data_IF_034362359761
#
_entry.id   IF_034362359761
#
_cell.length_a   1.000
_cell.length_b   1.000
_cell.length_c   1.000
_cell.angle_alpha   90.00
_cell.angle_beta   90.00
_cell.angle_gamma   90.00
#
_symmetry.space_group_name_H-M   'P 1'
#
loop_
_entity.id
_entity.type
_entity.pdbx_description
1 polymer ?
#
# COMPACT_ATOMS: atom_id res chain seq x y z
N UNK A 1 -46.79 4.67 -26.35
CA UNK A 1 -46.04 3.91 -25.25
C UNK A 1 -44.86 3.79 -25.85
N UNK A 2 -44.54 2.75 -26.70
CA UNK A 2 -43.24 2.44 -27.47
C UNK A 2 -42.05 3.36 -27.49
N UNK A 3 -42.71 4.68 -29.10
CA UNK A 3 -41.83 5.42 -28.86
C UNK A 3 -41.71 6.30 -27.52
N UNK A 4 -42.27 6.89 -26.80
CA UNK A 4 -41.79 7.42 -25.44
C UNK A 4 -40.68 6.61 -24.62
N UNK A 5 -40.53 5.36 -24.55
CA UNK A 5 -39.84 4.56 -23.68
C UNK A 5 -38.50 4.42 -24.71
N UNK A 6 -38.20 4.38 -25.98
CA UNK A 6 -37.08 4.83 -26.83
C UNK A 6 -36.72 6.08 -26.37
N UNK A 7 -37.35 7.55 -26.25
CA UNK A 7 -36.64 8.18 -25.99
C UNK A 7 -36.51 8.82 -24.81
N UNK A 8 -37.11 8.19 -23.97
CA UNK A 8 -36.35 8.40 -22.63
C UNK A 8 -35.29 7.32 -22.22
N UNK A 9 -35.62 6.37 -22.37
CA UNK A 9 -35.00 5.24 -21.94
C UNK A 9 -33.29 5.07 -22.43
N UNK A 10 -33.28 5.51 -23.67
CA UNK A 10 -32.10 5.67 -24.61
C UNK A 10 -31.61 7.18 -24.89
N UNK A 11 -30.30 7.96 -24.64
CA UNK A 11 -30.12 8.75 -24.50
C UNK A 11 -29.58 9.19 -25.87
N UNK A 12 -28.60 8.46 -26.66
CA UNK A 12 -28.60 8.41 -28.32
C UNK A 12 -29.40 7.16 -28.78
N UNK A 13 -29.56 7.62 -30.08
CA UNK A 13 -30.45 7.00 -31.21
C UNK A 13 -29.88 7.08 -32.01
N UNK A 14 -29.57 6.33 -32.85
CA UNK A 14 -29.11 6.04 -34.61
C UNK A 14 -29.53 5.06 -35.49
N UNK A 15 -30.08 5.25 -36.36
CA UNK A 15 -30.80 4.70 -37.38
C UNK A 15 -30.03 4.04 -38.66
N UNK A 16 -29.86 3.16 -39.23
CA UNK A 16 -28.69 2.65 -39.97
C UNK A 16 -30.38 1.73 -40.88
N UNK A 17 -30.01 1.70 -42.48
CA UNK A 17 -30.68 1.05 -43.07
C UNK A 17 -30.11 0.20 -44.21
N UNK A 18 -30.23 -1.22 -44.50
CA UNK A 18 -29.39 -1.62 -45.06
C UNK A 18 -30.01 -2.36 -46.01
N UNK A 19 -30.26 -2.60 -47.32
CA UNK A 19 -30.45 -2.88 -48.67
C UNK A 19 -30.06 -4.12 -48.39
N UNK A 20 -31.26 -5.36 -49.06
CA UNK A 20 -31.07 -6.29 -49.03
C UNK A 20 -29.93 -6.94 -49.51
N UNK A 21 -29.34 -7.96 -48.71
CA UNK A 21 -27.71 -8.09 -49.33
C UNK A 21 -27.39 -9.00 -50.01
N UNK A 22 -28.05 -9.61 -50.80
CA UNK A 22 -27.95 -10.47 -52.47
C UNK A 22 -29.08 -11.15 -52.63
N UNK A 23 -29.47 -11.81 -53.63
CA UNK A 23 -30.83 -12.11 -54.47
C UNK A 23 -31.12 -13.57 -53.58
N UNK A 24 -32.32 -13.35 -53.99
CA UNK A 24 -33.08 -14.37 -52.75
C UNK A 24 -33.10 -15.97 -52.80
N UNK A 25 -32.41 -16.07 -53.71
CA UNK A 25 -31.87 -17.79 -53.91
C UNK A 25 -30.43 -17.82 -52.99
N UNK A 26 -29.55 -16.31 -53.02
CA UNK A 26 -28.28 -17.26 -52.21
C UNK A 26 -28.80 -16.44 -50.64
N UNK A 27 -29.64 -16.39 -49.97
CA UNK A 27 -30.18 -15.59 -49.04
C UNK A 27 -29.44 -16.69 -47.63
N UNK A 28 -29.82 -17.92 -48.20
CA UNK A 28 -29.45 -19.38 -47.49
C UNK A 28 -28.13 -19.60 -47.24
N UNK A 29 -26.89 -19.14 -47.94
CA UNK A 29 -26.17 -19.24 -47.93
C UNK A 29 -25.38 -17.95 -47.67
N UNK A 30 -25.98 -16.85 -47.38
CA UNK A 30 -25.02 -15.92 -46.98
C UNK A 30 -23.86 -15.53 -46.13
N UNK A 31 -23.65 -16.51 -45.21
CA UNK A 31 -22.48 -16.74 -44.77
C UNK A 31 -21.24 -17.46 -45.46
N UNK A 32 -21.70 -17.93 -46.46
CA UNK A 32 -20.21 -18.61 -47.39
C UNK A 32 -20.17 -17.16 -48.28
N UNK A 33 -20.73 -16.30 -48.78
CA UNK A 33 -20.75 -15.20 -49.61
C UNK A 33 -19.74 -14.12 -49.24
N UNK A 34 -18.59 -14.24 -50.19
CA UNK A 34 -17.95 -12.81 -50.01
C UNK A 34 -18.21 -11.56 -50.42
N UNK A 35 -17.43 -10.84 -49.65
CA UNK A 35 -18.14 -8.98 -50.08
C UNK A 35 -18.36 -8.50 -51.31
N UNK A 36 -17.74 -9.83 -52.50
CA UNK A 36 -17.66 -9.03 -54.22
C UNK A 36 -18.47 -9.85 -54.05
N UNK A 37 -19.48 -10.58 -53.75
CA UNK A 37 -20.93 -11.45 -54.21
C UNK A 37 -21.62 -10.97 -53.25
N UNK A 38 -21.70 -9.97 -52.46
CA UNK A 38 -23.46 -9.09 -52.15
C UNK A 38 -23.41 -7.54 -52.50
N UNK A 39 -24.37 -7.45 -52.53
CA UNK A 39 -25.22 -5.74 -53.04
C UNK A 39 -23.65 -5.03 -52.69
N UNK A 40 -23.27 -4.30 -53.13
CA UNK A 40 -22.49 -3.47 -53.60
C UNK A 40 -22.49 -1.95 -52.34
N UNK A 41 -23.64 -1.59 -52.71
CA UNK A 41 -24.91 -0.62 -51.46
C UNK A 41 -24.82 -1.26 -50.02
N UNK A 42 -25.05 -2.49 -50.20
CA UNK A 42 -25.22 -3.00 -48.29
C UNK A 42 -24.01 -3.48 -47.73
N UNK A 43 -22.69 -3.43 -48.66
CA UNK A 43 -21.42 -3.60 -47.89
C UNK A 43 -20.51 -2.40 -48.01
N UNK A 44 -21.18 -1.68 -48.60
CA UNK A 44 -20.88 0.11 -48.11
C UNK A 44 -21.76 0.59 -46.94
N UNK A 45 -22.93 0.01 -46.72
CA UNK A 45 -23.78 0.41 -45.06
C UNK A 45 -23.02 -0.45 -44.05
N UNK A 46 -22.60 -1.23 -44.36
CA UNK A 46 -22.15 -2.72 -43.52
C UNK A 46 -20.98 -1.82 -43.25
N UNK A 47 -19.96 -1.46 -44.19
CA UNK A 47 -18.64 -0.86 -43.38
C UNK A 47 -19.15 0.61 -42.67
N UNK A 48 -20.21 1.62 -43.13
CA UNK A 48 -20.22 2.69 -42.71
C UNK A 48 -21.06 2.26 -41.29
N UNK A 49 -21.81 1.29 -41.02
CA UNK A 49 -22.15 1.24 -39.83
C UNK A 49 -21.06 0.16 -38.61
N UNK A 50 -20.46 -0.26 -39.00
CA UNK A 50 -19.08 -1.00 -38.34
C UNK A 50 -18.12 0.61 -38.10
N UNK A 51 -17.40 1.12 -39.10
CA UNK A 51 -17.12 2.31 -38.53
C UNK A 51 -17.78 3.09 -37.61
N UNK A 52 -18.82 3.23 -37.73
CA UNK A 52 -19.38 3.94 -36.94
C UNK A 52 -19.71 3.18 -35.02
N UNK A 53 -19.75 2.09 -35.06
CA UNK A 53 -19.60 1.62 -33.95
C UNK A 53 -18.26 1.45 -33.47
N UNK A 54 -17.33 1.40 -34.47
CA UNK A 54 -16.00 1.41 -33.57
C UNK A 54 -15.30 2.71 -33.31
N UNK A 55 -16.19 3.78 -33.82
CA UNK A 55 -15.76 5.22 -33.45
C UNK A 55 -16.46 5.79 -32.39
N UNK A 56 -17.76 5.23 -31.91
CA UNK A 56 -18.85 5.97 -31.22
C UNK A 56 -19.58 5.80 -29.92
N UNK A 57 -18.99 4.33 -30.31
CA UNK A 57 -19.10 2.77 -29.08
C UNK A 57 -17.91 3.76 -27.85
N UNK A 58 -18.91 3.56 -26.65
CA UNK A 58 -18.18 4.15 -25.65
C UNK A 58 -18.16 2.93 -24.61
N UNK A 59 -17.17 3.27 -23.74
CA UNK A 59 -16.99 2.05 -22.29
C UNK A 59 -18.05 2.21 -21.63
N UNK A 60 -18.77 0.86 -21.81
CA UNK A 60 -19.46 0.48 -20.68
C UNK A 60 -19.19 1.03 -19.05
N UNK A 61 -20.12 2.45 -19.10
CA UNK A 61 -20.25 2.61 -17.56
C UNK A 61 -21.17 2.25 -16.58
N UNK A 62 -20.89 1.95 -14.98
CA UNK A 62 -22.02 1.90 -14.48
C UNK A 62 -22.49 3.70 -13.59
N UNK A 63 -23.14 3.79 -12.81
CA UNK A 63 -23.58 4.77 -12.18
C UNK A 63 -21.92 5.32 -11.50
N UNK A 64 -21.79 6.73 -11.03
CA UNK A 64 -20.11 7.31 -10.98
C UNK A 64 -19.04 7.17 -11.75
N UNK A 65 -19.67 6.15 -12.95
CA UNK A 65 -18.47 6.90 -14.00
C UNK A 65 -17.76 5.25 -13.95
N UNK A 66 -17.88 4.22 -13.24
CA UNK A 66 -17.33 3.34 -13.23
C UNK A 66 -17.15 2.60 -14.22
N UNK A 67 -15.99 2.05 -14.94
CA UNK A 67 -15.97 1.71 -16.28
C UNK A 67 -16.51 0.07 -16.12
N UNK A 68 -16.90 -0.50 -16.67
CA UNK A 68 -17.09 -1.90 -16.71
C UNK A 68 -16.51 -2.72 -17.18
N UNK A 69 -15.38 -2.93 -16.84
CA UNK A 69 -14.46 -4.59 -16.91
C UNK A 69 -14.71 -5.64 -17.19
N UNK A 70 -14.12 -6.78 -17.48
CA UNK A 70 -14.56 -8.02 -18.28
C UNK A 70 -14.81 -8.76 -16.56
N UNK A 71 -14.29 -8.74 -15.33
CA UNK A 71 -14.25 -9.12 -13.99
C UNK A 71 -15.91 -8.46 -14.04
N UNK A 72 -15.54 -7.30 -13.87
CA UNK A 72 -16.79 -6.55 -13.39
C UNK A 72 -18.05 -6.91 -14.32
N UNK A 73 -18.18 -7.32 -15.51
CA UNK A 73 -19.42 -7.46 -16.61
C UNK A 73 -19.81 -9.27 -15.55
N UNK A 74 -18.70 -10.06 -15.58
CA UNK A 74 -18.85 -11.30 -15.39
C UNK A 74 -19.69 -11.70 -14.28
N UNK A 75 -19.49 -10.30 -13.03
CA UNK A 75 -19.98 -10.71 -11.83
C UNK A 75 -21.52 -9.72 -11.98
N UNK A 76 -21.74 -9.19 -12.21
CA UNK A 76 -23.09 -8.32 -12.66
C UNK A 76 -23.79 -9.21 -13.85
N UNK A 77 -23.42 -10.24 -14.58
CA UNK A 77 -24.29 -10.91 -15.54
C UNK A 77 -24.68 -12.21 -14.23
N UNK A 78 -23.73 -12.91 -13.28
CA UNK A 78 -24.02 -13.68 -12.38
C UNK A 78 -25.34 -13.23 -11.74
N UNK A 79 -24.94 -11.82 -11.05
CA UNK A 79 -25.72 -11.49 -9.84
C UNK A 79 -27.33 -11.51 -11.06
N UNK A 80 -27.31 -10.71 -11.86
CA UNK A 80 -28.62 -10.38 -12.56
C UNK A 80 -29.22 -11.82 -12.85
N UNK A 81 -28.37 -12.86 -13.59
CA UNK A 81 -28.92 -14.31 -13.93
C UNK A 81 -29.98 -15.00 -12.68
N UNK A 82 -28.95 -14.76 -11.65
CA UNK A 82 -29.13 -15.47 -10.09
C UNK A 82 -30.72 -14.55 -9.77
N UNK A 83 -30.74 -13.47 -10.01
CA UNK A 83 -32.14 -12.86 -9.61
C UNK A 83 -33.25 -13.29 -10.10
N UNK A 84 -32.79 -13.05 -11.89
CA UNK A 84 -33.96 -13.50 -12.21
C UNK A 84 -34.69 -15.02 -12.09
N UNK A 85 -33.80 -15.70 -12.05
CA UNK A 85 -33.88 -17.26 -11.65
C UNK A 85 -34.94 -17.08 -10.36
N UNK A 86 -34.38 -16.20 -9.67
CA UNK A 86 -35.00 -16.13 -8.18
C UNK A 86 -36.39 -15.63 -8.06
N UNK A 87 -36.88 -15.32 -9.07
CA UNK A 87 -38.08 -14.54 -10.10
C UNK A 87 -38.03 -13.00 -8.97
N UNK A 88 -36.78 -12.75 -8.80
CA UNK A 88 -37.32 -11.06 -8.68
C UNK A 88 -36.09 -9.97 -9.36
N UNK A 89 -36.62 -8.76 -9.33
CA UNK A 89 -36.47 -8.26 -10.20
C UNK A 89 -35.34 -7.12 -10.05
N UNK A 90 -34.03 -7.68 -10.92
CA UNK A 90 -32.58 -6.96 -10.83
C UNK A 90 -32.24 -5.29 -10.54
N UNK A 91 -32.00 -5.04 -9.40
CA UNK A 91 -31.94 -3.26 -9.21
C UNK A 91 -30.00 -3.60 -9.20
N UNK A 92 -29.71 -2.86 -10.02
CA UNK A 92 -28.25 -2.02 -10.59
C UNK A 92 -27.59 -1.55 -9.39
N UNK A 93 -28.37 -0.96 -8.08
CA UNK A 93 -27.80 -0.04 -7.22
C UNK A 93 -27.24 -1.11 -6.55
N UNK A 94 -28.30 -2.16 -6.22
CA UNK A 94 -28.00 -2.66 -5.12
C UNK A 94 -26.58 -4.16 -5.34
N UNK A 95 -26.67 -4.83 -6.56
CA UNK A 95 -25.67 -5.40 -7.59
C UNK A 95 -24.46 -4.51 -7.25
N UNK A 96 -24.34 -3.44 -7.76
CA UNK A 96 -22.98 -2.94 -7.46
C UNK A 96 -22.80 -2.66 -5.79
N UNK A 97 -23.32 -2.11 -5.19
CA UNK A 97 -22.85 -2.19 -3.61
C UNK A 97 -22.74 -3.59 -3.10
N UNK A 98 -23.31 -4.72 -3.45
CA UNK A 98 -22.61 -6.50 -3.12
C UNK A 98 -21.23 -6.38 -3.62
N UNK A 99 -20.93 -6.32 -4.79
CA UNK A 99 -20.07 -6.24 -5.63
C UNK A 99 -19.15 -5.63 -4.89
N UNK A 100 -19.10 -3.91 -4.60
CA UNK A 100 -17.94 -3.44 -4.71
C UNK A 100 -17.88 -3.88 -2.81
N UNK A 101 -18.37 -4.48 -1.83
CA UNK A 101 -18.09 -4.89 -0.90
C UNK A 101 -17.26 -6.39 -0.85
N UNK A 102 -17.78 -7.30 -2.01
CA UNK A 102 -17.06 -8.40 -2.04
C UNK A 102 -15.38 -8.23 -3.14
N UNK A 103 -15.53 -7.83 -3.81
CA UNK A 103 -14.37 -7.06 -4.80
C UNK A 103 -12.90 -6.22 -3.81
N UNK A 104 -13.73 -5.45 -3.28
CA UNK A 104 -12.42 -4.80 -2.09
C UNK A 104 -12.45 -5.66 -1.05
N UNK A 105 -12.70 -6.42 -1.16
CA UNK A 105 -12.24 -7.36 0.32
C UNK A 105 -11.06 -8.05 -0.23
N UNK A 106 -11.46 -8.38 -1.76
CA UNK A 106 -10.60 -9.48 -2.64
C UNK A 106 -9.55 -8.73 -2.75
N UNK A 107 -9.45 -7.69 -3.24
CA UNK A 107 -8.27 -6.28 -3.91
C UNK A 107 -7.61 -6.44 -2.33
N UNK A 108 -7.88 -6.34 -0.95
CA UNK A 108 -6.98 -6.08 0.30
C UNK A 108 -6.22 -7.79 0.57
N UNK A 109 -7.36 -8.54 0.12
CA UNK A 109 -6.04 -10.20 0.32
C UNK A 109 -5.77 -9.78 -1.07
N UNK A 110 -5.70 -9.89 -2.01
CA UNK A 110 -4.57 -9.90 -3.04
C UNK A 110 -3.25 -9.14 -2.72
N UNK A 111 -4.01 -7.88 -2.91
CA UNK A 111 -2.63 -6.66 -2.32
C UNK A 111 -1.74 -7.42 -1.27
N UNK A 112 -2.10 -7.81 -0.37
CA UNK A 112 -1.56 -8.53 1.14
C UNK A 112 -0.50 -9.63 0.52
N UNK A 113 -1.38 -10.52 -0.04
CA UNK A 113 -0.75 -11.76 -0.48
C UNK A 113 0.73 -11.52 -1.92
N UNK A 114 0.62 -10.42 -2.28
CA UNK A 114 1.41 -10.11 -3.53
C UNK A 114 2.59 -9.71 -2.00
N UNK A 115 2.20 -8.61 -1.70
CA UNK A 115 3.18 -7.94 -0.25
C UNK A 115 3.90 -9.18 0.45
N UNK A 116 3.43 -9.96 0.98
CA UNK A 116 3.55 -11.40 1.85
C UNK A 116 4.99 -12.14 0.92
N UNK A 117 4.18 -12.33 -0.36
CA UNK A 117 4.56 -13.38 -1.39
C UNK A 117 6.50 -12.39 -1.64
N UNK A 118 6.43 -11.14 -1.83
CA UNK A 118 7.60 -10.31 -2.27
C UNK A 118 8.02 -10.08 -0.86
N UNK A 119 7.86 -9.56 0.03
CA UNK A 119 8.62 -9.25 1.09
C UNK A 119 9.43 -10.76 1.16
N UNK A 120 8.72 -12.20 1.28
CA UNK A 120 9.48 -13.26 1.71
C UNK A 120 10.21 -13.30 0.57
N UNK A 121 10.73 -13.20 -0.98
CA UNK A 121 11.37 -13.18 -1.94
C UNK A 121 12.72 -12.85 -1.67
N UNK A 122 12.20 -11.22 -1.39
CA UNK A 122 13.25 -10.35 -1.42
C UNK A 122 14.19 -9.92 0.04
N UNK A 123 13.73 -10.35 0.88
CA UNK A 123 14.00 -9.91 2.56
C UNK A 123 15.04 -11.28 2.79
N UNK A 124 16.54 -10.93 2.75
CA UNK A 124 17.20 -12.14 3.62
C UNK A 124 17.53 -11.74 5.16
N UNK A 125 17.43 -12.06 5.86
CA UNK A 125 17.97 -12.45 7.35
C UNK A 125 19.17 -12.72 8.10
N UNK A 126 19.97 -11.88 8.63
CA UNK A 126 19.16 -10.26 8.78
C UNK A 126 19.87 -9.06 7.72
N UNK A 127 19.69 -8.13 7.40
CA UNK A 127 19.72 -7.19 7.13
C UNK A 127 20.91 -6.51 7.62
N UNK A 128 21.89 -6.03 6.29
CA UNK A 128 23.16 -5.49 6.72
C UNK A 128 22.77 -4.07 7.31
N UNK A 129 21.60 -3.71 7.07
CA UNK A 129 21.26 -2.06 7.64
C UNK A 129 19.63 -2.27 7.44
N UNK A 130 19.03 -0.94 8.53
CA UNK A 130 17.52 -1.14 8.78
C UNK A 130 17.18 -0.51 7.50
N UNK A 131 17.72 0.29 6.25
CA UNK A 131 17.92 1.14 5.45
C UNK A 131 17.44 0.22 4.42
N UNK A 132 18.06 -0.87 3.80
CA UNK A 132 17.96 -2.22 3.11
C UNK A 132 16.41 -2.88 3.06
N UNK A 133 16.01 -3.34 4.14
CA UNK A 133 14.73 -3.31 4.78
C UNK A 133 13.32 -2.27 4.27
N UNK A 134 13.85 -1.00 4.55
CA UNK A 134 12.70 0.00 4.37
C UNK A 134 12.87 0.02 2.60
N UNK A 135 13.84 -0.27 2.12
CA UNK A 135 13.87 0.14 0.91
C UNK A 135 12.84 -0.76 -0.27
N UNK A 136 13.45 -2.26 0.39
CA UNK A 136 12.10 -3.37 -0.33
C UNK A 136 10.84 -3.06 0.38
N UNK A 137 10.69 -2.35 1.99
CA UNK A 137 9.31 -2.53 1.88
C UNK A 137 8.91 -1.41 1.46
N UNK A 138 9.77 -0.52 1.07
CA UNK A 138 8.94 0.99 0.09
C UNK A 138 8.25 0.80 -1.47
N UNK A 139 9.16 -0.27 -2.13
CA UNK A 139 8.57 -0.29 -3.60
C UNK A 139 7.78 -1.45 -2.78
N UNK A 140 7.66 -2.71 -2.06
CA UNK A 140 6.49 -3.36 -2.15
C UNK A 140 4.84 -2.88 -1.37
N UNK A 141 4.98 -1.61 -0.88
CA UNK A 141 4.05 -0.95 -0.21
C UNK A 141 3.79 -0.67 -1.55
N UNK A 142 4.31 0.14 -2.38
CA UNK A 142 3.56 0.74 -4.35
C UNK A 142 2.79 -0.12 -5.01
N UNK A 143 3.91 -1.49 -4.67
CA UNK A 143 2.79 -2.57 -5.35
C UNK A 143 1.89 -2.57 -5.09
N UNK A 144 1.83 -3.14 -3.36
CA UNK A 144 0.28 -3.45 -3.14
C UNK A 144 -1.18 -2.49 -3.40
N UNK A 145 -0.43 -1.60 -2.86
CA UNK A 145 -1.25 -0.08 -2.96
C UNK A 145 -1.88 -0.36 -4.49
N UNK A 146 -1.36 0.03 -6.01
CA UNK A 146 -1.66 -0.24 -6.93
C UNK A 146 -2.25 -1.43 -7.38
N UNK A 147 -1.92 -2.48 -6.95
CA UNK A 147 -3.09 -3.88 -6.72
C UNK A 147 -4.38 -3.55 -6.39
N UNK A 148 -4.00 -3.16 -5.20
CA UNK A 148 -5.83 -2.53 -4.40
C UNK A 148 -6.65 -1.72 -5.31
N UNK A 149 -6.00 -0.76 -5.52
CA UNK A 149 -6.45 -0.01 -6.45
C UNK A 149 -7.05 -0.06 -7.71
N UNK A 150 -6.38 -0.57 -8.43
CA UNK A 150 -7.02 -1.59 -9.97
C UNK A 150 -8.00 -2.50 -9.71
N UNK A 151 -8.06 -2.74 -8.34
CA UNK A 151 -9.25 -4.05 -7.98
C UNK A 151 -10.51 -3.48 -7.20
N UNK A 152 -10.25 -2.52 -7.06
CA UNK A 152 -11.55 -2.22 -6.17
C UNK A 152 -12.21 -0.98 -6.83
N UNK A 153 -13.20 -0.71 -6.09
CA UNK A 153 -14.39 0.16 -6.67
C UNK A 153 -15.19 0.75 -5.68
N UNK A 154 -15.88 1.79 -5.67
CA UNK A 154 -16.45 2.69 -4.56
C UNK A 154 -16.81 2.29 -3.14
N UNK A 155 -15.30 2.15 -2.46
CA UNK A 155 -14.96 1.91 -1.38
C UNK A 155 -15.62 3.02 -0.65
N UNK A 156 -16.45 2.69 0.33
CA UNK A 156 -17.74 3.86 1.16
C UNK A 156 -16.60 3.84 2.42
N UNK A 157 -16.45 5.30 2.80
CA UNK A 157 -15.58 5.49 3.81
C UNK A 157 -14.08 4.79 3.99
N UNK A 158 -13.42 4.69 2.47
CA UNK A 158 -12.28 3.68 2.21
C UNK A 158 -11.78 2.85 3.76
N UNK A 159 -13.08 2.11 4.01
CA UNK A 159 -12.98 1.17 5.13
C UNK A 159 -11.48 -0.09 4.56
N UNK A 160 -12.00 -0.41 3.23
CA UNK A 160 -11.18 -1.87 2.64
C UNK A 160 -9.45 -0.87 2.66
N UNK A 161 -9.41 0.31 2.36
CA UNK A 161 -8.00 0.92 2.21
C UNK A 161 -7.68 1.22 3.38
N UNK A 162 -8.07 1.18 4.46
CA UNK A 162 -7.75 1.39 5.80
C UNK A 162 -7.38 -0.14 6.30
N UNK A 163 -8.44 -0.59 5.87
CA UNK A 163 -7.93 -2.25 6.22
C UNK A 163 -6.74 -2.37 5.98
N UNK A 164 -6.52 -2.56 4.38
CA UNK A 164 -5.30 -2.59 3.42
C UNK A 164 -3.95 -1.88 4.68
N UNK A 165 -3.95 -0.56 5.03
CA UNK A 165 -2.95 0.37 5.43
C UNK A 165 -2.82 -0.55 6.96
N UNK A 166 -3.58 -1.05 7.37
CA UNK A 166 -3.52 -1.81 9.19
C UNK A 166 -2.75 -3.02 8.79
N UNK A 167 -3.07 -4.11 7.82
CA UNK A 167 -2.45 -5.46 7.68
C UNK A 167 -1.13 -5.62 7.40
N UNK A 168 -0.69 -4.31 6.14
CA UNK A 168 0.98 -3.84 6.11
C UNK A 168 1.67 -3.48 6.84
N UNK A 169 1.12 -2.83 7.49
CA UNK A 169 1.83 -2.26 8.98
C UNK A 169 2.12 -3.27 9.90
N UNK A 170 1.35 -3.64 10.25
CA UNK A 170 1.45 -5.22 10.78
C UNK A 170 2.28 -6.34 10.57
N UNK A 171 2.40 -6.41 9.01
CA UNK A 171 3.13 -7.37 8.33
C UNK A 171 4.18 -6.88 8.69
N UNK A 172 4.80 -5.65 8.31
CA UNK A 172 6.06 -4.78 8.41
C UNK A 172 6.48 -4.77 9.84
N UNK A 173 6.12 -4.67 10.83
CA UNK A 173 6.31 -4.56 11.95
C UNK A 173 7.18 -6.34 12.41
N UNK A 174 6.02 -7.20 11.63
CA UNK A 174 6.58 -8.60 12.44
C UNK A 174 8.09 -9.02 11.65
N UNK A 175 8.05 -8.62 10.13
CA UNK A 175 9.27 -8.43 9.48
C UNK A 175 10.68 -7.91 10.46
N UNK A 176 10.29 -6.51 10.92
CA UNK A 176 11.23 -5.90 11.55
C UNK A 176 11.72 -6.60 12.67
N UNK A 177 10.87 -7.05 13.74
CA UNK A 177 10.71 -7.83 15.05
C UNK A 177 11.36 -9.23 14.55
N UNK A 178 11.26 -10.16 13.38
CA UNK A 178 12.11 -10.66 12.78
C UNK A 178 13.51 -10.82 12.34
N UNK A 179 13.75 -9.54 12.15
CA UNK A 179 15.23 -8.70 11.17
C UNK A 179 16.40 -8.60 12.57
N UNK A 180 15.47 -8.13 13.66
CA UNK A 180 15.97 -8.15 15.15
C UNK A 180 16.29 -8.79 15.83
N UNK A 181 15.78 -9.54 15.60
CA UNK A 181 15.85 -11.19 16.49
C UNK A 181 17.00 -11.78 15.78
N UNK A 182 17.01 -11.89 14.50
CA UNK A 182 17.89 -13.11 13.49
C UNK A 182 19.31 -12.37 13.58
N UNK A 183 19.56 -11.26 13.58
CA UNK A 183 20.37 -9.80 13.56
C UNK A 183 21.30 -10.36 15.22
N UNK A 184 20.68 -10.29 16.27
CA UNK A 184 21.05 -10.82 17.68
C UNK A 184 21.39 -11.80 17.71
N UNK A 185 20.63 -13.17 17.44
CA UNK A 185 21.25 -14.86 16.96
C UNK A 185 22.31 -14.45 16.71
N UNK A 186 22.80 -14.01 15.50
CA UNK A 186 24.09 -13.83 14.11
C UNK A 186 25.24 -12.98 15.23
N UNK A 187 24.92 -11.83 15.49
CA UNK A 187 25.64 -11.22 16.25
C UNK A 187 26.29 -12.02 17.83
N UNK A 188 25.25 -12.47 18.43
CA UNK A 188 25.82 -13.51 19.36
C UNK A 188 26.43 -14.77 19.18
N UNK A 189 26.38 -15.29 17.78
CA UNK A 189 27.13 -16.59 17.18
C UNK A 189 29.07 -15.85 16.52
N UNK A 190 29.09 -14.86 15.93
CA UNK A 190 30.02 -14.05 15.92
C UNK A 190 30.80 -13.76 16.86
N UNK A 191 29.80 -13.13 18.02
CA UNK A 191 30.67 -12.97 20.05
C UNK A 191 31.40 -14.24 19.98
N UNK A 192 30.56 -15.48 20.20
CA UNK A 192 30.71 -16.81 20.90
C UNK A 192 32.39 -16.96 19.95
N UNK A 193 32.29 -16.66 18.62
CA UNK A 193 33.74 -16.97 17.86
C UNK A 193 34.66 -16.23 18.20
N UNK A 194 34.33 -14.81 18.03
CA UNK A 194 35.79 -14.10 18.07
C UNK A 194 36.36 -13.77 19.15
N UNK A 195 35.44 -14.16 20.41
CA UNK A 195 35.92 -13.89 21.57
C UNK A 195 36.37 -15.20 22.72
N UNK A 196 36.20 -16.32 21.60
CA UNK A 196 36.53 -17.43 22.25
C UNK A 196 37.68 -17.70 22.91
N UNK A 197 39.08 -16.82 22.42
CA UNK A 197 39.88 -17.46 23.53
C UNK A 197 40.84 -16.57 24.09
N UNK A 198 39.50 -15.57 24.17
CA UNK A 198 39.40 -14.27 25.48
C UNK A 198 39.06 -15.43 26.74
N UNK A 199 37.75 -15.99 26.07
CA UNK A 199 37.32 -16.71 27.05
C UNK A 199 37.68 -18.12 27.70
N UNK A 200 39.00 -19.17 26.61
CA UNK A 200 40.11 -19.90 26.99
C UNK A 200 41.34 -19.42 27.82
N UNK A 201 41.45 -18.28 27.61
CA UNK A 201 42.58 -17.57 28.74
C UNK A 201 41.72 -16.78 29.87
N UNK A 202 40.75 -16.53 30.42
CA UNK A 202 39.97 -16.05 31.36
C UNK A 202 39.98 -17.88 31.95
N UNK A 203 39.42 -18.36 31.38
CA UNK A 203 39.20 -20.04 32.62
C UNK A 203 40.26 -20.48 32.84
N UNK A 204 41.37 -20.40 32.14
CA UNK A 204 42.58 -20.90 32.40
C UNK A 204 43.61 -20.10 33.26
N UNK A 205 42.95 -19.19 34.02
CA UNK A 205 43.70 -18.08 34.89
C UNK A 205 44.67 -17.46 34.42
N UNK A 206 44.80 -17.18 33.02
CA UNK A 206 45.78 -16.15 31.99
C UNK A 206 46.15 -15.00 32.73
N UNK A 207 44.85 -13.95 33.06
CA UNK A 207 44.89 -12.55 33.67
C UNK A 207 45.38 -12.68 35.14
N UNK A 208 45.46 -13.62 35.61
CA UNK A 208 46.01 -13.61 37.38
C UNK A 208 47.26 -13.19 37.11
N UNK A 209 47.93 -12.82 36.70
CA UNK A 209 49.43 -12.43 36.65
C UNK A 209 49.67 -10.96 36.69
N UNK A 210 51.04 -10.83 37.69
CA UNK A 210 51.41 -9.33 37.02
C UNK A 210 51.65 -9.26 36.01
N UNK A 211 50.34 -7.33 35.83
CA UNK A 211 50.63 -7.15 34.30
C UNK A 211 49.06 -7.97 33.40
N UNK A 212 48.29 -8.32 34.47
CA UNK A 212 47.19 -9.41 33.51
C UNK A 212 45.96 -8.25 32.99
N UNK A 213 45.77 -7.52 34.24
CA UNK A 213 44.84 -6.11 34.04
C UNK A 213 45.09 -5.61 32.17
N UNK A 214 46.41 -5.55 32.14
CA UNK A 214 46.75 -4.38 30.64
C UNK A 214 46.55 -5.09 29.43
N UNK A 215 47.14 -6.40 29.61
CA UNK A 215 46.80 -7.64 28.70
C UNK A 215 44.98 -7.92 28.34
N UNK A 216 44.38 -7.71 29.38
CA UNK A 216 43.05 -8.33 29.37
C UNK A 216 42.04 -7.19 29.05
N UNK A 217 42.97 -6.20 28.75
CA UNK A 217 42.00 -5.09 28.52
C UNK A 217 42.46 -4.33 27.20
N UNK A 218 44.07 -5.26 26.50
CA UNK A 218 44.28 -5.06 25.04
C UNK A 218 43.58 -6.25 24.40
N UNK A 219 43.19 -6.94 25.07
CA UNK A 219 43.02 -8.01 23.84
C UNK A 219 41.48 -7.46 24.10
N UNK A 220 40.77 -7.43 24.79
CA UNK A 220 39.00 -7.28 24.57
C UNK A 220 39.28 -5.73 23.45
N UNK A 221 40.10 -5.30 23.26
CA UNK A 221 39.67 -3.79 22.37
C UNK A 221 40.09 -4.78 20.88
N UNK A 222 41.30 -5.45 21.00
CA UNK A 222 41.53 -5.99 19.91
C UNK A 222 40.39 -7.13 18.92
N UNK A 223 39.51 -7.62 20.50
CA UNK A 223 38.16 -8.63 20.25
C UNK A 223 37.22 -7.89 19.37
N UNK A 224 37.29 -6.45 20.30
CA UNK A 224 35.44 -5.81 19.85
C UNK A 224 36.33 -5.16 18.59
N UNK A 225 37.64 -4.80 17.95
CA UNK A 225 37.69 -4.08 16.58
C UNK A 225 37.40 -5.30 15.71
N UNK A 226 38.09 -6.54 16.19
CA UNK A 226 37.60 -7.96 14.94
C UNK A 226 36.02 -8.06 15.08
N UNK A 227 35.18 -7.78 15.91
CA UNK A 227 34.02 -8.17 16.02
C UNK A 227 33.64 -7.40 14.83
N UNK A 228 33.92 -5.91 15.19
CA UNK A 228 33.42 -4.85 14.52
C UNK A 228 33.65 -4.69 12.50
N UNK A 229 34.77 -5.25 12.41
CA UNK A 229 35.43 -5.83 10.96
C UNK A 229 34.07 -6.79 10.63
N UNK A 230 33.69 -7.90 11.38
CA UNK A 230 32.73 -9.06 10.70
C UNK A 230 31.77 -8.52 9.90
N UNK A 231 31.31 -8.76 8.62
CA UNK A 231 30.17 -8.45 7.53
C UNK A 231 28.62 -9.28 8.16
N UNK A 232 27.65 -9.18 7.65
CA UNK A 232 26.67 -9.67 8.25
C UNK A 232 25.97 -9.99 9.95
N UNK A 233 26.65 -9.05 10.51
CA UNK A 233 25.76 -8.23 11.74
C UNK A 233 24.35 -8.04 11.85
N UNK A 234 24.40 -7.41 10.74
CA UNK A 234 23.02 -6.62 10.89
C UNK A 234 22.70 -5.50 11.80
N UNK A 235 21.27 -5.18 12.15
CA UNK A 235 21.25 -3.99 12.61
C UNK A 235 20.80 -4.24 14.20
N UNK A 236 21.65 -4.98 15.37
CA UNK A 236 21.67 -5.25 16.14
C UNK A 236 23.48 -5.58 16.69
N UNK A 237 24.14 -5.22 16.13
CA UNK A 237 25.47 -5.19 16.35
C UNK A 237 26.40 -4.84 17.45
N UNK A 238 25.81 -3.28 17.79
CA UNK A 238 26.35 -3.11 19.00
C UNK A 238 25.63 -2.68 20.71
N UNK A 239 24.34 -3.25 20.50
CA UNK A 239 23.34 -3.98 21.56
C UNK A 239 23.69 -5.47 21.30
N UNK A 240 24.06 -5.92 20.97
CA UNK A 240 24.72 -7.39 21.20
C UNK A 240 25.79 -7.22 21.75
N UNK A 241 27.09 -6.36 21.23
CA UNK A 241 28.25 -6.27 22.02
C UNK A 241 28.17 -6.02 23.28
N UNK A 242 27.28 -4.96 23.62
CA UNK A 242 26.99 -4.12 24.96
C UNK A 242 26.77 -5.04 25.56
N UNK A 243 25.71 -5.91 25.67
CA UNK A 243 24.91 -6.68 26.50
C UNK A 243 26.07 -8.10 26.63
N UNK A 244 27.39 -8.54 25.76
CA UNK A 244 28.14 -9.25 26.28
C UNK A 244 29.59 -8.75 27.31
N UNK A 245 29.42 -7.26 26.69
CA UNK A 245 30.91 -6.65 27.20
C UNK A 245 29.84 -6.45 28.59
N UNK A 246 29.16 -6.00 28.96
CA UNK A 246 28.25 -6.05 30.48
C UNK A 246 28.12 -7.21 31.40
N UNK A 247 28.23 -8.43 30.97
CA UNK A 247 28.70 -10.17 31.30
C UNK A 247 29.97 -9.63 31.58
N UNK A 248 31.06 -9.28 30.81
CA UNK A 248 32.03 -9.15 31.58
C UNK A 248 32.42 -8.20 32.51
N UNK A 249 31.98 -7.33 32.98
CA UNK A 249 32.38 -6.12 33.81
C UNK A 249 32.99 -6.76 35.52
N UNK A 250 32.33 -7.54 36.03
CA UNK A 250 32.78 -8.03 37.18
C UNK A 250 34.13 -8.96 37.15
N UNK A 251 34.10 -9.35 36.08
CA UNK A 251 35.01 -9.99 35.94
C UNK A 251 36.75 -9.09 35.65
N UNK A 252 36.47 -8.32 34.75
CA UNK A 252 37.33 -7.34 34.33
C UNK A 252 37.33 -6.47 35.95
N UNK A 253 36.58 -5.91 36.43
CA UNK A 253 37.14 -5.94 37.74
C UNK A 253 37.93 -5.91 38.76
N UNK A 254 37.37 -7.64 38.94
CA UNK A 254 38.34 -9.13 39.51
C UNK A 254 39.78 -8.73 38.76
N UNK A 255 40.11 -9.33 38.09
CA UNK A 255 41.24 -8.71 37.16
C UNK A 255 42.26 -7.79 37.62
N UNK A 256 41.30 -6.54 37.82
CA UNK A 256 41.63 -5.23 38.15
C UNK A 256 42.46 -5.20 39.14
N UNK A 257 41.70 -5.57 40.33
CA UNK A 257 41.80 -5.46 41.67
C UNK A 257 42.69 -6.77 42.11
N UNK A 258 43.06 -7.84 41.32
CA UNK A 258 44.40 -8.51 41.63
C UNK A 258 45.47 -8.07 40.75
N UNK A 259 46.06 -7.52 40.39
CA UNK A 259 46.95 -6.90 39.50
C UNK A 259 47.14 -6.19 40.24
N UNK A 260 48.53 -6.69 41.47
CA UNK A 260 49.70 -5.60 42.44
C UNK A 260 50.49 -5.01 41.42
N UNK A 261 50.65 -5.36 39.79
CA UNK A 261 51.95 -4.59 39.62
C UNK A 261 51.27 -3.27 38.92
N UNK A 262 50.59 -2.80 39.43
CA UNK A 262 49.83 -1.44 38.93
C UNK A 262 49.76 -0.37 40.31
N UNK A 263 49.95 0.65 40.57
CA UNK A 263 50.63 1.68 41.13
C UNK A 263 48.80 2.17 41.25
N UNK A 264 48.71 2.44 42.33
CA UNK A 264 47.26 3.25 42.98
C UNK A 264 46.46 4.31 41.75
N UNK A 265 47.60 5.16 41.50
CA UNK A 265 47.24 6.34 40.59
C UNK A 265 47.10 5.46 39.06
N UNK A 266 47.97 4.49 38.73
CA UNK A 266 47.34 3.56 37.19
C UNK A 266 45.83 3.03 37.61
N UNK A 267 46.01 2.31 38.82
CA UNK A 267 44.25 1.45 38.85
C UNK A 267 43.27 2.66 38.75
N UNK A 268 43.26 3.69 39.41
CA UNK A 268 42.46 4.68 38.93
C UNK A 268 42.18 5.00 37.87
N UNK A 269 43.26 5.41 37.13
CA UNK A 269 43.56 5.62 35.63
C UNK A 269 43.00 4.65 35.14
N UNK A 270 42.99 3.19 35.23
CA UNK A 270 41.94 2.12 34.66
C UNK A 270 40.90 1.97 34.54
N UNK A 271 40.29 2.37 35.88
CA UNK A 271 38.84 2.62 36.70
C UNK A 271 38.47 3.57 35.43
N UNK A 272 38.53 4.67 35.00
CA UNK A 272 38.26 5.32 34.80
C UNK A 272 38.32 5.51 32.99
N UNK A 273 39.07 4.76 32.49
CA UNK A 273 39.34 4.67 30.84
C UNK A 273 38.12 3.21 30.71
N UNK A 274 38.23 2.46 31.67
CA UNK A 274 36.70 1.34 31.75
C UNK A 274 35.29 2.09 31.70
N UNK A 275 35.59 3.15 32.52
CA UNK A 275 33.94 3.98 32.51
C UNK A 275 34.18 4.48 31.23
N UNK A 276 34.85 5.33 30.61
CA UNK A 276 34.73 5.83 29.55
C UNK A 276 34.38 5.28 28.18
N UNK A 277 34.86 3.81 28.47
CA UNK A 277 34.84 3.15 27.28
C UNK A 277 33.50 2.74 27.14
N UNK A 278 32.96 2.12 28.32
CA UNK A 278 31.81 1.73 28.90
C UNK A 278 30.44 2.55 28.80
N UNK A 279 30.67 3.69 28.34
CA UNK A 279 29.59 4.83 28.11
C UNK A 279 29.53 5.25 26.63
N UNK A 280 31.19 4.66 25.67
CA UNK A 280 30.86 5.00 24.16
C UNK A 280 29.86 3.99 23.93
N UNK A 281 30.27 2.69 24.13
CA UNK A 281 29.86 1.49 23.87
C UNK A 281 28.17 1.64 23.77
N UNK A 282 27.81 2.00 25.12
CA UNK A 282 26.41 2.19 25.39
C UNK A 282 26.07 3.50 24.67
N UNK A 283 27.09 4.75 24.26
CA UNK A 283 26.24 5.50 23.34
C UNK A 283 25.97 4.73 22.21
N UNK A 284 26.97 4.07 21.52
CA UNK A 284 26.46 3.98 20.45
C UNK A 284 25.64 2.76 20.27
N UNK A 285 25.42 1.60 20.90
CA UNK A 285 23.92 1.14 21.28
C UNK A 285 23.19 2.00 21.11
N UNK A 286 22.94 2.99 21.88
CA UNK A 286 21.65 3.85 21.81
C UNK A 286 21.57 4.55 20.36
N UNK A 287 22.48 4.22 19.87
CA UNK A 287 22.50 5.53 18.80
C UNK A 287 21.88 4.50 17.73
N UNK A 288 22.60 3.04 17.38
CA UNK A 288 21.87 2.17 16.64
C UNK A 288 20.88 1.88 16.77
N UNK A 289 20.05 2.14 18.17
CA UNK A 289 18.53 1.58 17.84
C UNK A 289 17.83 3.14 17.67
N UNK A 290 18.02 4.01 17.81
CA UNK A 290 17.49 5.43 17.74
C UNK A 290 17.52 5.71 16.13
N UNK A 291 18.64 5.18 15.58
CA UNK A 291 18.28 5.20 14.13
C UNK A 291 17.53 3.79 13.32
N UNK A 292 16.60 2.79 14.22
CA UNK A 292 16.06 1.64 13.58
C UNK A 292 15.09 2.34 13.88
N UNK A 293 14.47 2.88 14.66
CA UNK A 293 13.41 3.19 15.36
C UNK A 293 12.81 4.24 14.47
N UNK A 294 13.67 5.20 14.11
CA UNK A 294 13.77 6.68 13.13
C UNK A 294 13.22 6.09 11.85
N UNK A 295 14.18 5.16 11.26
CA UNK A 295 13.86 4.53 10.23
C UNK A 295 12.65 3.98 10.03
N UNK A 296 12.08 3.10 10.98
CA UNK A 296 10.77 2.42 10.96
C UNK A 296 9.86 3.46 11.05
N UNK A 297 9.51 4.92 11.51
CA UNK A 297 9.00 5.59 11.53
C UNK A 297 8.75 6.47 10.57
N UNK A 298 9.85 6.78 9.56
CA UNK A 298 9.78 7.04 8.34
C UNK A 298 9.37 6.36 7.28
N UNK A 299 9.39 5.29 7.14
CA UNK A 299 8.71 3.93 6.89
C UNK A 299 7.30 4.42 6.70
N UNK A 300 6.72 4.30 7.99
CA UNK A 300 5.12 4.06 8.09
C UNK A 300 4.56 5.65 7.93
N UNK A 301 5.67 6.81 8.09
CA UNK A 301 5.20 7.98 7.10
C UNK A 301 4.94 7.98 5.72
N UNK A 302 6.25 7.19 4.95
CA UNK A 302 6.60 7.05 3.61
C UNK A 302 5.17 6.20 3.13
N UNK A 303 4.60 5.50 3.56
CA UNK A 303 3.45 3.98 3.09
C UNK A 303 2.13 4.88 3.60
N UNK A 304 2.40 5.46 4.29
CA UNK A 304 0.98 6.95 4.62
C UNK A 304 1.07 7.81 3.40
N UNK A 305 1.81 8.79 3.49
CA UNK A 305 2.03 9.64 1.94
C UNK A 305 1.41 8.87 0.85
N UNK A 306 1.93 7.61 0.80
CA UNK A 306 2.42 6.83 -0.90
C UNK A 306 0.62 6.79 -0.80
N UNK A 307 0.17 6.48 -0.12
CA UNK A 307 -1.36 6.00 0.22
C UNK A 307 -2.43 6.71 -0.08
N UNK A 308 -2.06 8.50 0.31
CA UNK A 308 -2.89 9.21 0.37
C UNK A 308 -2.92 9.44 -1.30
N UNK A 309 -1.24 9.73 -1.41
CA UNK A 309 -1.15 10.21 -3.17
C UNK A 309 -2.17 9.45 -4.20
N UNK A 310 -1.84 7.76 -3.73
CA UNK A 310 -2.75 7.13 -4.97
C UNK A 310 -3.85 7.23 -4.78
N UNK A 311 -4.67 7.68 -3.48
CA UNK A 311 -6.20 7.37 -3.46
C UNK A 311 -6.53 8.50 -3.87
N UNK A 312 -5.65 9.94 -3.71
CA UNK A 312 -6.56 10.98 -4.31
C UNK A 312 -6.34 11.07 -6.07
N UNK A 313 -4.96 10.33 -6.62
CA UNK A 313 -4.88 9.89 -7.85
C UNK A 313 -6.29 9.50 -8.51
N UNK A 314 -6.84 8.14 -7.61
CA UNK A 314 -7.88 7.28 -7.83
C UNK A 314 -8.96 8.32 -7.48
N UNK A 315 -9.37 8.80 -6.67
CA UNK A 315 -10.76 9.53 -6.71
C UNK A 315 -10.94 10.95 -7.54
N UNK A 316 -9.46 11.50 -8.34
CA UNK A 316 -9.65 12.64 -9.15
C UNK A 316 -9.91 11.75 -10.87
N UNK A 317 -9.44 10.70 -10.65
CA UNK A 317 -9.66 10.06 -12.04
C UNK A 317 -11.15 9.53 -12.05
N UNK A 318 -11.72 8.81 -10.52
CA UNK A 318 -13.24 8.75 -10.71
C UNK A 318 -14.31 9.86 -10.68
N UNK A 319 -13.63 11.31 -10.15
CA UNK A 319 -14.49 12.50 -10.08
C UNK A 319 -14.72 13.15 -11.99
N UNK A 320 -13.51 13.21 -12.74
CA UNK A 320 -13.52 13.22 -13.55
C UNK A 320 -14.33 12.10 -15.25
N UNK A 321 -14.37 11.18 -14.68
CA UNK A 321 -15.75 10.03 -14.86
C UNK A 321 -16.60 10.70 -14.63
N UNK A 322 -17.27 10.59 -13.82
CA UNK A 322 -18.84 10.81 -13.13
C UNK A 322 -18.78 12.30 -13.77
N UNK A 323 -18.02 13.36 -13.79
CA UNK A 323 -18.02 14.44 -14.86
C UNK A 323 -18.81 14.26 -16.33
N UNK A 324 -17.79 13.84 -16.91
CA UNK A 324 -18.48 13.41 -18.20
C UNK A 324 -19.17 12.33 -18.26
N UNK A 325 -19.87 11.51 -17.43
CA UNK A 325 -20.94 10.65 -17.50
C UNK A 325 -22.01 11.74 -17.07
N UNK A 326 -22.16 12.72 -16.18
CA UNK A 326 -23.03 13.61 -15.96
C UNK A 326 -22.95 14.75 -17.31
N UNK A 327 -22.49 15.11 -17.73
CA UNK A 327 -22.45 15.87 -18.72
C UNK A 327 -22.99 15.48 -19.91
N UNK A 328 -22.74 14.06 -20.56
CA UNK A 328 -22.97 13.28 -21.09
C UNK A 328 -24.46 12.97 -21.38
N UNK A 329 -25.05 12.51 -20.24
CA UNK A 329 -26.48 12.93 -19.54
C UNK A 329 -27.24 13.63 -19.64
N UNK A 330 -26.69 15.01 -19.47
CA UNK A 330 -27.36 16.42 -19.67
C UNK A 330 -27.47 16.67 -21.18
N UNK A 331 -26.28 16.52 -22.05
CA UNK A 331 -26.60 16.84 -23.50
C UNK A 331 -27.53 16.05 -24.34
N UNK A 332 -27.72 14.45 -23.83
CA UNK A 332 -28.55 13.90 -24.37
C UNK A 332 -30.21 14.28 -24.10
N UNK A 333 -29.98 14.94 -22.77
CA UNK A 333 -31.68 15.44 -22.70
C UNK A 333 -31.66 16.54 -23.11
N UNK A 334 -30.86 17.47 -23.06
CA UNK A 334 -31.52 18.45 -23.75
C UNK A 334 -31.47 19.24 -25.25
N UNK A 335 -30.79 18.11 -26.49
CA UNK A 335 -30.86 17.74 -27.50
C UNK A 335 -32.49 17.03 -27.48
N UNK A 336 -32.88 16.43 -27.04
CA UNK A 336 -34.01 15.72 -27.02
C UNK A 336 -35.29 16.48 -26.47
N UNK A 337 -34.73 17.65 -25.03
CA UNK A 337 -35.83 18.56 -25.17
C UNK A 337 -36.24 19.64 -26.18
N UNK A 338 -34.95 19.67 -26.90
CA UNK A 338 -35.04 20.71 -28.37
C UNK A 338 -36.08 20.52 -29.28
N UNK A 339 -35.54 18.75 -29.60
CA UNK A 339 -36.73 18.14 -30.75
C UNK A 339 -37.99 18.24 -30.64
N UNK A 340 -38.43 17.83 -28.95
CA UNK A 340 -39.65 17.82 -28.60
C UNK A 340 -40.50 19.16 -28.81
N UNK A 341 -39.40 20.65 -28.32
CA UNK A 341 -40.02 21.88 -28.74
C UNK A 341 -40.14 21.78 -30.46
N UNK A 342 -39.74 21.47 -31.11
CA UNK A 342 -39.96 21.59 -32.37
C UNK A 342 -41.03 20.67 -32.93
N UNK A 343 -41.05 19.43 -32.83
CA UNK A 343 -42.09 19.02 -32.78
C UNK A 343 -43.28 18.84 -32.27
N UNK A 344 -43.35 20.53 -31.31
CA UNK A 344 -44.62 21.01 -30.55
C UNK A 344 -45.25 20.39 -29.14
N UNK A 345 -44.17 19.74 -28.85
CA UNK A 345 -44.89 18.73 -27.70
C UNK A 345 -44.05 19.61 -25.74
N UNK A 346 -44.92 20.45 -25.69
CA UNK A 346 -44.14 21.81 -25.14
C UNK A 346 -43.95 21.01 -23.44
N UNK A 347 -45.17 20.53 -23.07
CA UNK A 347 -45.35 19.82 -21.75
C UNK A 347 -44.82 18.49 -21.61
N UNK A 348 -44.13 18.04 -22.65
CA UNK A 348 -42.84 16.95 -22.41
C UNK A 348 -41.52 17.73 -22.24
N UNK A 349 -41.18 18.73 -22.91
CA UNK A 349 -40.15 19.56 -22.64
C UNK A 349 -39.98 20.39 -21.92
N UNK A 350 -41.05 20.78 -20.64
CA UNK A 350 -41.38 21.00 -19.70
C UNK A 350 -40.68 20.13 -18.83
N UNK A 351 -41.16 19.00 -18.91
CA UNK A 351 -40.90 17.72 -17.69
C UNK A 351 -39.31 17.76 -18.29
N UNK A 352 -39.36 17.46 -19.13
CA UNK A 352 -37.56 17.12 -19.26
C UNK A 352 -36.81 18.08 -18.64
N UNK A 353 -37.25 19.73 -18.68
CA UNK A 353 -36.25 20.49 -18.06
C UNK A 353 -36.70 20.54 -16.42
N UNK A 354 -37.45 20.10 -16.31
CA UNK A 354 -37.40 19.80 -14.73
C UNK A 354 -36.47 18.70 -14.29
N UNK A 355 -36.07 17.68 -15.00
CA UNK A 355 -35.25 16.36 -14.81
C UNK A 355 -33.68 17.20 -14.94
N UNK A 356 -33.88 18.41 -16.40
CA UNK A 356 -32.12 18.69 -16.35
C UNK A 356 -31.80 19.72 -15.02
N UNK A 357 -32.70 20.04 -14.33
CA UNK A 357 -32.41 21.34 -12.99
C UNK A 357 -32.37 20.31 -11.79
N UNK A 358 -33.33 18.93 -12.28
CA UNK A 358 -32.78 18.17 -11.03
C UNK A 358 -31.30 17.31 -10.81
N UNK A 359 -30.78 17.20 -12.31
CA UNK A 359 -29.74 16.58 -12.79
C UNK A 359 -28.46 17.95 -12.40
N UNK A 360 -28.66 18.83 -12.45
CA UNK A 360 -27.78 19.98 -12.24
C UNK A 360 -27.45 20.27 -11.01
N UNK A 361 -28.56 20.55 -10.17
CA UNK A 361 -29.00 20.77 -8.32
C UNK A 361 -28.08 19.40 -8.19
N UNK A 362 -28.21 18.02 -8.39
CA UNK A 362 -28.17 16.79 -7.77
C UNK A 362 -25.96 17.29 -7.87
N UNK A 363 -25.96 17.28 -8.93
CA UNK A 363 -24.17 17.85 -9.45
C UNK A 363 -23.77 19.08 -8.83
N UNK A 364 -24.53 20.04 -8.20
CA UNK A 364 -24.02 21.34 -7.51
C UNK A 364 -23.79 21.09 -5.87
N UNK A 365 -24.88 20.03 -5.58
CA UNK A 365 -24.53 19.40 -3.96
C UNK A 365 -23.18 18.74 -4.23
N UNK A 366 -23.20 17.49 -5.01
CA UNK A 366 -22.00 16.64 -5.06
C UNK A 366 -20.77 17.27 -5.36
N UNK A 367 -20.22 18.64 -6.12
CA UNK A 367 -19.38 19.22 -6.26
C UNK A 367 -19.32 20.40 -4.87
N UNK A 368 -19.82 20.77 -4.55
CA UNK A 368 -20.18 21.66 -2.98
C UNK A 368 -19.46 20.73 -2.13
N UNK A 369 -20.08 19.12 -1.33
CA UNK A 369 -19.44 18.26 -0.77
C UNK A 369 -18.30 17.62 -1.15
N UNK A 370 -17.63 17.81 -2.40
CA UNK A 370 -16.66 17.24 -2.39
C UNK A 370 -15.18 17.27 -2.21
N UNK A 371 -15.45 18.71 -2.11
CA UNK A 371 -14.24 19.17 -1.11
C UNK A 371 -14.15 18.75 0.33
N UNK A 372 -15.62 18.60 0.67
CA UNK A 372 -15.54 18.76 2.35
C UNK A 372 -15.33 16.67 2.49
N UNK A 373 -15.13 16.26 1.50
CA UNK A 373 -15.57 14.64 1.65
C UNK A 373 -14.33 14.37 1.13
N UNK A 374 -13.70 14.94 0.40
CA UNK A 374 -11.99 15.08 0.27
C UNK A 374 -11.06 15.01 1.92
N UNK A 375 -11.46 16.08 2.69
CA UNK A 375 -10.68 16.97 3.52
C UNK A 375 -11.34 15.70 4.71
N UNK A 376 -12.68 15.32 5.03
CA UNK A 376 -12.74 14.36 5.79
C UNK A 376 -12.11 12.93 5.76
N UNK A 377 -11.63 12.35 4.18
CA UNK A 377 -11.43 11.15 4.29
C UNK A 377 -10.04 11.42 4.46
N UNK A 378 -9.01 12.72 4.12
CA UNK A 378 -7.75 12.85 4.64
C UNK A 378 -7.35 12.95 5.58
N UNK A 379 -8.49 13.19 6.84
CA UNK A 379 -8.90 13.72 8.45
C UNK A 379 -8.48 11.78 8.92
N UNK A 380 -9.37 11.18 8.12
CA UNK A 380 -9.82 9.93 8.41
C UNK A 380 -8.78 9.01 8.57
N UNK A 381 -8.02 9.07 7.34
CA UNK A 381 -6.78 8.41 6.84
C UNK A 381 -5.55 9.01 7.61
N UNK A 382 -5.49 10.57 8.04
CA UNK A 382 -4.71 10.90 8.85
C UNK A 382 -4.87 11.05 10.45
N UNK A 383 -5.66 10.48 10.83
CA UNK A 383 -6.26 9.83 12.10
C UNK A 383 -5.52 8.50 12.25
N UNK A 384 -5.77 7.93 11.59
CA UNK A 384 -5.78 6.63 11.24
C UNK A 384 -4.18 6.62 11.59
N UNK A 385 -3.33 7.53 10.20
CA UNK A 385 -1.93 7.48 11.01
C UNK A 385 -1.46 8.11 12.48
N UNK A 386 -2.41 8.58 13.13
CA UNK A 386 -1.94 8.94 14.27
C UNK A 386 -1.89 7.25 15.31
N UNK A 387 -2.63 6.74 15.05
CA UNK A 387 -2.74 5.68 15.58
C UNK A 387 -2.07 4.87 15.01
N UNK A 388 -1.54 5.01 14.01
CA UNK A 388 -0.51 3.78 13.64
C UNK A 388 1.21 4.57 13.64
N UNK A 389 1.06 5.56 14.08
CA UNK A 389 2.86 6.18 14.28
C UNK A 389 3.01 5.29 16.05
N UNK A 390 3.83 4.85 16.29
CA UNK A 390 3.98 3.88 17.61
C UNK A 390 4.21 5.27 18.64
N UNK A 391 3.02 5.47 19.34
CA UNK A 391 3.16 5.93 20.68
C UNK A 391 4.17 5.54 21.17
N UNK A 392 5.35 5.92 21.66
CA UNK A 392 6.17 5.55 22.38
C UNK A 392 5.87 4.59 23.87
N UNK A 393 6.26 3.23 24.14
CA UNK A 393 5.91 2.43 24.62
C UNK A 393 5.83 1.08 24.59
N UNK A 394 7.19 0.64 24.11
CA UNK A 394 7.72 -1.20 24.33
C UNK A 394 7.17 -1.39 25.76
N UNK A 395 6.43 -1.90 26.34
CA UNK A 395 6.60 -2.92 27.67
C UNK A 395 8.00 -3.69 27.65
N UNK A 396 8.57 -3.25 27.32
CA UNK A 396 10.17 -3.36 27.94
C UNK A 396 11.26 -2.97 28.53
N UNK A 397 11.32 -3.42 30.03
CA UNK A 397 12.57 -2.79 30.98
C UNK A 397 12.45 -1.19 30.96
N UNK A 398 12.21 -0.16 32.34
CA UNK A 398 12.74 0.92 32.56
C UNK A 398 13.81 1.16 32.14
N UNK A 399 14.06 2.69 32.06
CA UNK A 399 15.07 3.49 32.05
C UNK A 399 15.44 3.85 30.34
N UNK A 400 14.80 5.05 29.45
CA UNK A 400 15.45 5.32 28.56
C UNK A 400 14.97 6.76 28.42
N UNK A 401 14.03 7.55 29.26
CA UNK A 401 12.86 8.53 28.60
C UNK A 401 13.93 9.86 28.97
N UNK A 402 14.61 9.80 29.27
CA UNK A 402 15.64 11.38 29.79
C UNK A 402 16.23 12.20 28.09
N UNK A 403 16.71 11.32 27.20
CA UNK A 403 17.24 11.36 26.08
C UNK A 403 16.72 12.54 25.02
N UNK A 404 15.03 12.58 24.76
CA UNK A 404 14.87 12.69 23.62
C UNK A 404 13.73 14.28 23.82
N UNK A 405 13.80 14.64 25.27
CA UNK A 405 13.71 16.27 26.10
C UNK A 405 14.21 17.59 24.95
N UNK A 406 15.53 17.03 24.34
CA UNK A 406 16.42 17.99 24.49
C UNK A 406 16.34 18.34 22.94
N UNK A 407 15.70 17.43 21.67
CA UNK A 407 15.45 17.87 20.25
C UNK A 407 14.02 18.30 19.93
N UNK A 408 13.32 18.39 21.07
CA UNK A 408 11.90 20.03 20.97
C UNK A 408 12.23 21.04 21.65
N UNK A 409 12.89 22.16 20.94
CA UNK A 409 13.17 23.71 21.48
C UNK A 409 13.38 24.23 20.12
#
# INVERSE_FOLDING_TARGET
MPRSCLRNFFPSRKCFVFERPAATEKMKELSELSDRELEPSFVEQANEFCDYIYNKAEIKTLKGGIPVTGRLLGNLAKVYVDTICSNQVPCLENAVQALSQIENANAVQRAVAHYRAKMGEWVVFPTETQEELSQIHGTMVKEALKIFIENSFKDEDQKHQLELMKVLQKEYEAICDKNIQESKKVCQSIIKRVFQPLEDRLSSGSYMSPGGYRKYSQDIQNYIRKYRSEHGRGVMAEETLKEYLEGKKKTGETILAADQSLTEAEHQMEVERARTRALEQEKQAAKEKAEIYERMMKDQQHTYNENVEQLLKKMEEERISTMREHERVVEAKLKEQHDLLKEGFKEKAELLQKEIDGLNRQREKEQVESPSLFSTILDNVGQAASLFLPGILPKVGGMAVSYMSRFFK
#
